data_IF_462046581705
#
_entry.id   IF_462046581705
#
_cell.length_a   1.000
_cell.length_b   1.000
_cell.length_c   1.000
_cell.angle_alpha   90.00
_cell.angle_beta   90.00
_cell.angle_gamma   90.00
#
_symmetry.space_group_name_H-M   'P 1'
#
loop_
_entity.id
_entity.type
_entity.pdbx_description
1 polymer ?
#
# COMPACT_ATOMS: atom_id res chain seq x y z
N UNK A 1 -52.07 -51.08 38.32
CA UNK A 1 -52.31 -49.60 38.21
C UNK A 1 -51.08 -49.38 37.52
N UNK A 2 -51.06 -48.57 36.38
CA UNK A 2 -50.37 -48.25 34.96
C UNK A 2 -50.01 -46.36 35.02
N UNK A 3 -48.86 -46.25 34.91
CA UNK A 3 -48.98 -45.06 35.04
C UNK A 3 -47.55 -44.61 33.43
N UNK A 4 -48.27 -44.49 32.35
CA UNK A 4 -47.34 -43.99 31.22
C UNK A 4 -46.29 -43.02 31.03
N UNK A 5 -45.70 -42.72 31.35
CA UNK A 5 -44.75 -41.81 30.86
C UNK A 5 -44.56 -41.26 29.45
N UNK A 6 -45.30 -40.12 28.61
CA UNK A 6 -44.55 -39.94 27.83
C UNK A 6 -43.65 -38.94 27.70
N UNK A 7 -42.48 -39.63 27.26
CA UNK A 7 -41.38 -38.66 26.67
C UNK A 7 -42.04 -38.00 25.52
N UNK A 8 -42.07 -36.36 25.27
CA UNK A 8 -41.59 -35.38 24.65
C UNK A 8 -40.56 -35.27 23.84
N UNK A 9 -39.89 -36.02 22.93
CA UNK A 9 -39.06 -35.87 21.93
C UNK A 9 -38.82 -34.19 21.52
N UNK A 10 -38.46 -33.11 22.29
CA UNK A 10 -38.54 -32.07 21.63
C UNK A 10 -37.08 -32.01 20.78
N UNK A 11 -37.37 -32.68 19.51
CA UNK A 11 -36.14 -32.32 18.31
C UNK A 11 -36.05 -30.35 18.17
N UNK A 12 -35.05 -30.42 18.78
CA UNK A 12 -34.15 -28.83 18.91
C UNK A 12 -33.66 -29.29 16.94
N UNK A 13 -33.89 -28.80 16.13
CA UNK A 13 -33.42 -28.61 14.99
C UNK A 13 -32.74 -27.58 15.51
N UNK A 14 -31.58 -27.33 15.49
CA UNK A 14 -30.41 -26.43 15.46
C UNK A 14 -30.25 -26.32 13.84
N UNK A 15 -31.04 -25.17 13.77
CA UNK A 15 -30.51 -24.39 12.09
C UNK A 15 -28.95 -23.58 12.61
N UNK A 16 -28.26 -24.40 12.03
CA UNK A 16 -27.15 -23.52 11.67
C UNK A 16 -26.93 -22.63 10.96
N UNK A 17 -27.72 -21.29 11.27
CA UNK A 17 -27.24 -20.21 10.15
C UNK A 17 -25.79 -20.55 10.11
N UNK A 18 -25.50 -20.60 8.96
CA UNK A 18 -24.30 -20.32 8.32
C UNK A 18 -24.02 -18.90 8.11
N UNK A 19 -23.00 -18.30 8.99
CA UNK A 19 -22.48 -17.32 8.97
C UNK A 19 -21.56 -16.71 7.90
N UNK A 20 -22.20 -16.16 6.48
CA UNK A 20 -21.82 -16.19 4.88
C UNK A 20 -20.55 -15.10 5.87
N UNK A 21 -19.38 -15.56 5.32
CA UNK A 21 -18.45 -14.55 5.31
C UNK A 21 -18.18 -14.20 4.24
N UNK A 22 -18.13 -12.22 4.93
CA UNK A 22 -17.31 -11.80 3.89
C UNK A 22 -16.52 -11.37 2.91
N UNK A 23 -16.34 -11.53 1.71
CA UNK A 23 -15.12 -11.72 1.01
C UNK A 23 -14.77 -10.69 -0.19
N UNK A 24 -13.92 -10.47 -1.09
CA UNK A 24 -13.74 -10.12 -2.13
C UNK A 24 -13.52 -9.95 -3.62
N UNK A 25 -13.62 -10.27 -4.77
CA UNK A 25 -13.22 -10.50 -5.77
C UNK A 25 -12.51 -9.61 -6.39
N UNK A 26 -11.47 -9.72 -7.09
CA UNK A 26 -10.81 -9.17 -7.58
C UNK A 26 -10.00 -9.82 -9.03
N UNK A 27 -10.31 -8.79 -10.31
CA UNK A 27 -10.00 -9.01 -11.20
C UNK A 27 -9.07 -8.34 -12.14
N UNK A 28 -7.72 -7.79 -12.52
CA UNK A 28 -6.85 -7.10 -13.02
C UNK A 28 -6.61 -7.50 -14.49
N UNK A 29 -6.94 -6.76 -15.33
CA UNK A 29 -6.67 -7.18 -17.07
C UNK A 29 -5.28 -5.27 -17.05
N UNK A 30 -4.45 -5.68 -17.86
CA UNK A 30 -3.26 -5.38 -17.99
C UNK A 30 -2.74 -5.19 -19.19
N UNK A 31 -2.78 -4.33 -20.41
CA UNK A 31 -1.88 -4.20 -21.58
C UNK A 31 -1.06 -3.07 -21.60
N UNK A 32 0.11 -3.67 -21.59
CA UNK A 32 1.44 -2.20 -22.14
C UNK A 32 2.23 -2.63 -23.49
N UNK A 33 2.16 -1.16 -23.79
CA UNK A 33 3.09 -1.04 -25.06
C UNK A 33 4.01 -0.04 -24.90
N UNK A 34 5.25 -0.59 -25.06
CA UNK A 34 6.57 0.07 -24.90
C UNK A 34 7.24 0.35 -26.23
N UNK A 35 7.69 1.32 -26.50
CA UNK A 35 8.39 2.06 -27.81
C UNK A 35 9.50 2.55 -27.52
N UNK A 36 10.79 2.27 -28.01
CA UNK A 36 11.75 3.58 -28.26
C UNK A 36 12.45 3.43 -29.47
N UNK A 37 12.66 4.64 -30.01
CA UNK A 37 12.43 5.21 -31.30
C UNK A 37 14.65 6.43 -30.97
N UNK A 38 15.38 5.58 -32.23
CA UNK A 38 16.61 6.31 -31.81
C UNK A 38 16.74 7.28 -32.70
N UNK A 39 17.50 8.24 -32.49
CA UNK A 39 17.65 9.48 -33.48
C UNK A 39 19.04 9.53 -33.52
N UNK A 40 20.00 9.33 -34.38
CA UNK A 40 21.66 9.35 -34.28
C UNK A 40 21.73 9.58 -32.78
N UNK A 41 22.11 10.35 -31.83
CA UNK A 41 22.17 11.03 -30.77
C UNK A 41 21.08 11.04 -29.06
N UNK A 42 19.68 11.35 -30.01
CA UNK A 42 18.43 10.89 -29.23
C UNK A 42 17.89 9.91 -28.86
N UNK A 43 16.80 9.50 -28.14
CA UNK A 43 15.80 8.54 -28.17
C UNK A 43 14.95 9.57 -27.92
N UNK A 44 13.00 8.63 -28.84
CA UNK A 44 12.11 9.34 -28.25
C UNK A 44 11.50 7.76 -26.99
N UNK A 45 10.98 7.63 -26.19
CA UNK A 45 10.10 6.74 -25.54
C UNK A 45 8.77 6.95 -25.52
N UNK A 46 8.11 6.37 -25.97
CA UNK A 46 7.05 6.23 -25.72
C UNK A 46 5.93 4.91 -25.16
N UNK A 47 5.00 5.00 -23.64
CA UNK A 47 4.59 3.89 -23.23
C UNK A 47 3.21 4.63 -23.53
N UNK A 48 2.27 3.00 -23.90
CA UNK A 48 1.03 3.22 -23.93
C UNK A 48 0.48 1.90 -22.66
N UNK A 49 -0.47 2.48 -22.08
CA UNK A 49 -1.16 1.52 -21.24
C UNK A 49 -2.59 1.53 -21.00
N UNK A 50 -3.26 0.36 -20.87
CA UNK A 50 -4.57 0.33 -20.95
C UNK A 50 -4.75 -0.71 -19.59
N UNK A 51 -5.37 -0.16 -18.40
CA UNK A 51 -5.92 -1.68 -17.31
C UNK A 51 -6.95 -1.62 -16.43
N UNK A 52 -7.85 -2.69 -16.56
CA UNK A 52 -9.53 -2.65 -16.19
C UNK A 52 -9.27 -3.51 -14.90
N UNK A 53 -10.01 -3.18 -13.74
CA UNK A 53 -9.85 -3.28 -12.50
C UNK A 53 -11.00 -3.87 -12.40
N UNK A 54 -11.93 -5.27 -11.99
CA UNK A 54 -13.01 -5.41 -11.89
C UNK A 54 -12.97 -5.30 -10.07
N UNK A 55 -13.81 -4.96 -9.17
CA UNK A 55 -13.89 -4.90 -8.06
C UNK A 55 -15.16 -5.47 -7.37
N UNK A 56 -15.61 -7.00 -6.37
CA UNK A 56 -17.09 -7.28 -6.29
C UNK A 56 -16.69 -7.57 -4.63
N UNK A 57 -17.48 -7.24 -4.11
CA UNK A 57 -17.18 -7.01 -2.09
C UNK A 57 -18.76 -7.61 -2.67
N UNK A 58 -18.73 -8.92 -1.16
CA UNK A 58 -19.73 -9.78 -0.69
C UNK A 58 -19.85 -9.46 0.67
N UNK A 59 -20.57 -8.92 1.32
CA UNK A 59 -21.07 -8.75 2.59
C UNK A 59 -22.60 -9.32 3.27
N UNK A 60 -22.05 -9.54 4.57
CA UNK A 60 -23.80 -9.70 5.72
C UNK A 60 -24.84 -8.86 5.35
N UNK A 61 -25.56 -8.73 5.62
CA UNK A 61 -26.89 -7.79 5.39
C UNK A 61 -27.46 -8.20 6.76
N UNK A 62 -27.43 -7.56 8.08
CA UNK A 62 -28.05 -7.78 9.19
C UNK A 62 -29.46 -7.42 8.58
N UNK A 63 -30.38 -8.35 8.75
CA UNK A 63 -31.91 -7.95 8.68
C UNK A 63 -32.23 -7.22 9.57
N UNK A 64 -32.77 -5.92 9.66
CA UNK A 64 -33.25 -5.68 10.74
C UNK A 64 -34.56 -6.06 10.87
N UNK A 65 -33.78 -6.84 12.20
CA UNK A 65 -35.92 -7.70 12.90
C UNK A 65 -36.71 -6.70 12.90
N UNK A 66 -37.83 -7.42 12.05
CA UNK A 66 -39.16 -6.83 12.34
C UNK A 66 -39.34 -6.99 13.52
N UNK A 67 -39.17 -6.04 14.64
CA UNK A 67 -40.16 -6.34 16.42
C UNK A 67 -41.63 -7.17 15.83
N UNK A 68 -42.05 -8.25 16.61
CA UNK A 68 -43.51 -8.60 15.74
C UNK A 68 -44.29 -7.61 16.54
N UNK A 69 -45.47 -6.75 16.40
CA UNK A 69 -46.24 -6.07 16.99
C UNK A 69 -47.60 -7.29 16.20
N UNK A 70 -47.82 -7.94 17.06
CA UNK A 70 -49.35 -9.06 16.86
C UNK A 70 -50.31 -7.43 16.98
N UNK A 71 -51.22 -7.20 15.58
CA UNK A 71 -52.10 -6.87 15.62
C UNK A 71 -52.80 -7.52 14.44
N UNK A 72 -53.89 -7.98 14.68
CA UNK A 72 -55.29 -8.88 13.79
C UNK A 72 -55.29 -8.03 12.40
N UNK A 73 -55.23 -8.06 11.51
CA UNK A 73 -56.21 -7.78 10.16
C UNK A 73 -55.85 -8.70 9.04
N UNK A 74 -57.04 -8.99 8.76
CA UNK A 74 -57.22 -9.74 7.32
C UNK A 74 -57.31 -8.76 6.51
N UNK A 75 -56.35 -8.67 5.44
CA UNK A 75 -56.51 -8.49 4.21
C UNK A 75 -55.48 -8.95 3.00
N UNK A 76 -56.16 -8.94 1.85
CA UNK A 76 -55.39 -10.02 0.69
C UNK A 76 -54.37 -7.95 0.26
N UNK A 77 -53.11 -8.30 0.10
CA UNK A 77 -52.50 -7.62 -0.75
C UNK A 77 -51.33 -8.12 -0.94
N UNK A 78 -50.87 -8.58 -2.36
CA UNK A 78 -49.41 -9.12 -2.76
C UNK A 78 -48.61 -8.00 -2.38
N UNK A 79 -47.64 -8.22 -1.52
CA UNK A 79 -46.94 -7.49 -1.35
C UNK A 79 -45.32 -8.29 -2.34
N UNK A 80 -45.14 -7.71 -3.56
CA UNK A 80 -43.53 -8.21 -4.03
C UNK A 80 -42.57 -8.49 -2.91
N UNK A 81 -42.40 -9.19 -2.46
CA UNK A 81 -41.03 -9.16 -2.03
C UNK A 81 -40.01 -9.52 -2.89
N UNK A 82 -39.37 -8.56 -3.50
CA UNK A 82 -38.25 -8.58 -4.29
C UNK A 82 -37.16 -9.83 -3.54
N UNK A 83 -37.14 -10.95 -3.88
CA UNK A 83 -36.48 -12.05 -3.28
C UNK A 83 -34.77 -11.32 -3.89
N UNK A 84 -33.91 -11.06 -2.64
CA UNK A 84 -32.83 -10.51 -3.11
C UNK A 84 -32.32 -12.03 -3.46
N UNK A 85 -31.50 -12.35 -4.62
CA UNK A 85 -30.86 -13.44 -5.34
C UNK A 85 -29.78 -13.64 -4.23
N UNK A 86 -29.52 -14.87 -3.69
CA UNK A 86 -28.37 -15.51 -2.56
C UNK A 86 -26.92 -14.89 -3.80
N UNK A 87 -26.00 -14.04 -3.54
CA UNK A 87 -24.86 -14.17 -3.97
C UNK A 87 -24.75 -12.52 -5.02
N UNK A 88 -25.32 -11.59 -5.22
CA UNK A 88 -25.29 -10.40 -5.42
C UNK A 88 -24.23 -9.38 -4.73
N UNK A 89 -23.67 -9.03 -5.29
CA UNK A 89 -22.34 -8.15 -5.26
C UNK A 89 -23.01 -6.83 -4.45
N UNK A 90 -22.79 -6.49 -3.12
CA UNK A 90 -23.13 -5.08 -2.52
C UNK A 90 -22.13 -3.72 -3.56
N UNK A 91 -20.83 -4.47 -3.64
CA UNK A 91 -20.22 -3.62 -4.32
C UNK A 91 -20.00 -3.94 -5.47
N UNK A 92 -20.29 -3.72 -6.79
CA UNK A 92 -19.54 -4.29 -7.80
C UNK A 92 -19.21 -2.60 -8.87
N UNK A 93 -17.93 -2.66 -9.11
CA UNK A 93 -16.74 -1.64 -9.20
C UNK A 93 -15.82 -1.61 -10.42
N UNK A 94 -16.15 -1.31 -11.76
CA UNK A 94 -15.52 -1.26 -12.56
C UNK A 94 -14.32 -0.04 -12.59
N UNK A 95 -13.15 -0.10 -12.52
CA UNK A 95 -11.98 0.98 -13.08
C UNK A 95 -11.11 0.82 -14.10
N UNK A 96 -11.16 1.59 -15.00
CA UNK A 96 -10.95 1.71 -16.39
C UNK A 96 -9.35 3.20 -16.65
N UNK A 97 -8.63 2.52 -17.18
CA UNK A 97 -7.33 3.43 -16.79
C UNK A 97 -6.62 3.36 -18.24
N UNK A 98 -6.90 4.45 -18.74
CA UNK A 98 -6.01 4.25 -20.30
C UNK A 98 -4.57 5.54 -19.95
N UNK A 99 -3.29 5.24 -20.51
CA UNK A 99 -2.29 6.21 -20.12
C UNK A 99 -1.34 6.14 -21.31
N UNK A 100 -0.99 7.82 -21.16
CA UNK A 100 0.48 7.67 -22.44
C UNK A 100 1.25 8.53 -22.05
N UNK A 101 2.42 8.17 -21.69
CA UNK A 101 3.88 8.61 -21.17
C UNK A 101 4.96 8.80 -22.60
N UNK A 102 5.36 9.95 -22.46
CA UNK A 102 6.53 9.91 -23.63
C UNK A 102 7.79 10.44 -22.72
N UNK A 103 8.86 10.38 -23.56
CA UNK A 103 10.46 10.62 -22.78
C UNK A 103 11.06 11.31 -24.04
N UNK A 104 11.65 12.05 -24.11
CA UNK A 104 12.96 12.36 -25.00
C UNK A 104 14.26 13.09 -24.16
N UNK A 105 14.79 11.70 -24.72
CA UNK A 105 16.34 12.06 -24.53
C UNK A 105 16.95 12.65 -25.40
N UNK A 106 17.58 13.69 -24.70
CA UNK A 106 18.90 14.70 -25.70
C UNK A 106 19.71 13.77 -25.60
N UNK A 107 20.94 14.62 -26.81
CA UNK A 107 21.99 13.76 -26.78
C UNK A 107 23.05 14.28 -25.69
N UNK A 108 23.34 13.21 -24.91
CA UNK A 108 24.15 12.93 -23.90
C UNK A 108 25.58 13.51 -24.26
N UNK A 109 25.90 14.57 -23.39
CA UNK A 109 27.78 15.01 -23.54
C UNK A 109 28.25 14.50 -22.32
N UNK A 110 29.53 14.47 -21.99
CA UNK A 110 30.00 13.93 -21.02
C UNK A 110 29.77 14.90 -19.30
N UNK A 111 29.22 16.04 -19.81
CA UNK A 111 28.92 16.83 -18.89
C UNK A 111 27.69 17.52 -18.10
N UNK A 112 26.57 16.97 -19.07
CA UNK A 112 25.22 17.42 -19.63
C UNK A 112 24.25 16.54 -20.19
N UNK A 113 23.54 16.24 -19.66
CA UNK A 113 22.49 14.96 -19.92
C UNK A 113 20.88 15.94 -19.37
N UNK A 114 19.85 15.89 -20.07
CA UNK A 114 18.57 16.84 -20.33
C UNK A 114 17.81 15.85 -20.85
N UNK A 115 16.50 15.75 -20.59
CA UNK A 115 15.13 15.14 -20.73
C UNK A 115 14.05 15.48 -20.39
N UNK A 116 13.19 15.33 -21.44
CA UNK A 116 11.57 16.25 -21.59
C UNK A 116 10.67 15.14 -21.33
N UNK A 117 9.95 15.48 -20.72
CA UNK A 117 8.92 14.58 -20.99
C UNK A 117 7.61 14.84 -20.46
N UNK A 118 6.22 14.21 -20.69
CA UNK A 118 5.37 14.38 -20.01
C UNK A 118 4.28 13.30 -20.26
N UNK A 119 2.63 12.77 -19.66
CA UNK A 119 1.81 11.96 -19.01
C UNK A 119 0.75 12.29 -19.08
N UNK A 120 -0.34 11.66 -19.72
CA UNK A 120 -1.71 12.06 -19.80
C UNK A 120 -2.26 11.01 -19.21
N UNK A 121 -3.11 11.06 -18.56
CA UNK A 121 -4.35 9.86 -17.80
C UNK A 121 -4.89 10.08 -17.93
N UNK A 122 -6.31 9.04 -18.51
CA UNK A 122 -7.80 8.79 -18.03
C UNK A 122 -8.07 8.10 -17.62
N UNK A 123 -8.97 8.55 -16.39
CA UNK A 123 -9.58 7.24 -15.76
C UNK A 123 -11.03 7.17 -15.26
N UNK A 124 -12.27 6.36 -15.55
CA UNK A 124 -13.61 6.54 -15.50
C UNK A 124 -13.38 5.06 -14.34
N UNK A 125 -14.62 5.51 -13.18
CA UNK A 125 -15.02 4.78 -12.42
C UNK A 125 -16.49 4.23 -12.75
N UNK A 126 -16.93 3.29 -12.65
CA UNK A 126 -18.17 2.86 -12.87
C UNK A 126 -18.59 2.02 -11.88
N UNK A 127 -19.68 1.77 -11.60
CA UNK A 127 -20.39 1.09 -9.76
C UNK A 127 -21.78 0.56 -10.60
N UNK A 128 -21.66 -0.98 -10.73
CA UNK A 128 -22.79 -2.01 -11.08
C UNK A 128 -23.71 -2.57 -10.19
N UNK A 129 -22.84 -2.04 -8.32
CA UNK A 129 -23.75 -2.96 -7.09
C UNK A 129 -24.62 -2.14 -6.72
N UNK A 130 -25.51 -2.82 -5.91
CA UNK A 130 -26.50 -2.24 -5.03
C UNK A 130 -26.05 -0.61 -4.27
N UNK A 131 -24.90 -0.61 -3.34
CA UNK A 131 -24.20 0.18 -2.75
C UNK A 131 -23.04 0.88 -3.58
N UNK A 132 -22.81 2.17 -3.78
CA UNK A 132 -22.03 3.33 -3.65
C UNK A 132 -21.04 3.64 -3.14
N UNK A 133 -19.90 3.35 -2.59
CA UNK A 133 -18.69 3.46 -1.63
C UNK A 133 -18.24 4.91 -2.63
N UNK A 134 -17.98 4.96 -3.92
CA UNK A 134 -17.62 6.22 -4.49
C UNK A 134 -18.70 6.59 -5.83
N UNK A 135 -18.80 7.59 -5.89
CA UNK A 135 -19.70 8.01 -7.43
C UNK A 135 -18.98 7.50 -8.46
N UNK A 136 -19.67 7.16 -9.34
CA UNK A 136 -19.31 7.18 -10.92
C UNK A 136 -18.55 8.03 -11.55
N UNK A 137 -17.58 8.46 -12.22
CA UNK A 137 -16.40 9.28 -12.55
C UNK A 137 -15.34 9.50 -13.04
N UNK A 138 -15.07 10.41 -13.57
CA UNK A 138 -13.79 10.47 -14.37
C UNK A 138 -12.96 11.47 -14.27
N UNK A 139 -12.08 10.87 -14.27
CA UNK A 139 -10.78 11.66 -14.09
C UNK A 139 -9.34 12.03 -14.74
N UNK A 140 -8.97 12.41 -15.26
CA UNK A 140 -8.17 13.42 -16.22
C UNK A 140 -7.08 13.71 -15.28
N UNK A 141 -5.53 13.45 -15.96
CA UNK A 141 -4.28 14.25 -15.41
C UNK A 141 -3.34 14.48 -16.77
N UNK A 142 -2.37 15.30 -16.41
CA UNK A 142 -1.66 16.40 -17.53
C UNK A 142 -0.30 16.48 -16.65
N UNK A 143 0.25 15.75 -16.94
CA UNK A 143 1.87 16.26 -16.51
C UNK A 143 2.98 16.38 -17.55
N UNK A 144 3.57 17.52 -17.17
CA UNK A 144 5.19 17.86 -18.27
C UNK A 144 6.19 17.96 -17.39
N UNK A 145 7.37 17.45 -17.68
CA UNK A 145 8.74 17.72 -16.88
C UNK A 145 9.62 18.05 -17.44
N UNK A 146 10.95 18.64 -17.24
CA UNK A 146 12.06 18.83 -17.52
C UNK A 146 12.88 18.09 -16.60
N UNK A 147 14.33 17.58 -16.45
CA UNK A 147 15.24 17.10 -16.07
C UNK A 147 16.52 17.23 -16.57
N UNK A 148 17.29 17.94 -15.92
CA UNK A 148 18.49 18.07 -16.09
C UNK A 148 19.74 17.34 -15.30
N UNK A 149 20.71 17.00 -15.54
CA UNK A 149 21.93 16.49 -15.08
C UNK A 149 23.01 16.83 -15.53
N UNK A 150 24.02 17.25 -14.62
CA UNK A 150 24.92 18.60 -14.50
C UNK A 150 26.57 17.38 -14.12
N UNK A 151 27.31 17.08 -14.75
CA UNK A 151 28.41 16.06 -14.05
C UNK A 151 29.75 17.19 -14.16
N UNK A 152 30.37 17.49 -13.10
CA UNK A 152 31.01 18.09 -12.50
C UNK A 152 32.31 16.77 -11.85
N UNK A 153 33.43 17.05 -11.77
CA UNK A 153 34.83 15.96 -11.91
C UNK A 153 34.89 15.22 -10.32
N UNK A 154 34.01 16.14 -9.53
CA UNK A 154 33.56 15.23 -8.12
C UNK A 154 32.05 15.52 -7.55
N UNK A 155 31.10 16.03 -8.60
CA UNK A 155 30.11 16.55 -7.68
C UNK A 155 29.43 16.59 -9.27
N UNK A 156 27.93 15.93 -9.19
CA UNK A 156 26.62 15.76 -9.52
C UNK A 156 25.67 16.35 -9.50
N UNK A 157 25.23 17.54 -9.97
CA UNK A 157 23.64 18.01 -9.89
C UNK A 157 22.82 17.86 -10.81
N UNK A 158 22.34 17.44 -10.16
CA UNK A 158 20.67 17.24 -10.76
C UNK A 158 19.41 18.39 -10.17
N UNK A 159 18.47 18.49 -11.22
CA UNK A 159 17.48 19.85 -11.13
C UNK A 159 16.18 19.28 -11.93
N UNK A 160 15.07 19.26 -11.53
CA UNK A 160 13.84 18.48 -11.69
C UNK A 160 12.97 19.51 -12.14
N UNK A 161 11.97 19.62 -12.74
CA UNK A 161 11.02 21.01 -12.56
C UNK A 161 9.60 20.02 -13.67
N UNK A 162 8.50 19.75 -12.61
CA UNK A 162 7.67 19.16 -13.23
C UNK A 162 5.88 20.04 -12.91
N UNK A 163 5.27 20.43 -13.88
CA UNK A 163 3.83 20.79 -13.72
C UNK A 163 2.49 19.88 -13.83
N UNK A 164 1.60 19.82 -13.50
CA UNK A 164 0.69 18.91 -13.33
C UNK A 164 -0.62 19.68 -13.29
N UNK A 165 -1.45 19.17 -13.79
CA UNK A 165 -2.91 19.66 -14.04
C UNK A 165 -3.69 18.09 -13.36
N UNK A 166 -5.30 17.64 -12.66
CA UNK A 166 -5.92 16.88 -12.20
C UNK A 166 -7.12 17.66 -13.00
N UNK A 167 -7.77 16.89 -13.39
CA UNK A 167 -9.12 17.11 -13.38
C UNK A 167 -10.45 16.06 -12.60
N UNK A 168 -11.50 15.97 -12.34
CA UNK A 168 -12.29 14.99 -11.60
C UNK A 168 -13.78 15.62 -11.62
N UNK A 169 -14.45 14.76 -12.45
CA UNK A 169 -15.78 14.79 -12.83
C UNK A 169 -16.72 13.55 -12.23
N UNK A 170 -17.81 14.42 -11.62
CA UNK A 170 -18.96 13.07 -11.14
C UNK A 170 -19.81 14.22 -12.18
N UNK A 171 -21.68 13.40 -11.88
CA UNK A 171 -22.57 13.92 -12.21
C UNK A 171 -23.05 15.26 -11.65
N UNK A 172 -22.57 15.39 -9.91
CA UNK A 172 -22.51 16.56 -9.44
C UNK A 172 -21.53 17.70 -9.50
N UNK A 173 -20.24 17.07 -9.39
CA UNK A 173 -19.28 17.60 -9.14
C UNK A 173 -18.24 17.81 -9.79
N UNK A 174 -17.40 18.93 -10.34
CA UNK A 174 -16.25 19.44 -11.24
C UNK A 174 -15.55 20.10 -10.51
N UNK A 175 -13.84 19.29 -10.12
CA UNK A 175 -13.08 19.98 -9.38
C UNK A 175 -11.51 20.27 -10.16
N UNK A 176 -10.76 21.17 -10.65
CA UNK A 176 -9.63 21.16 -11.25
C UNK A 176 -8.16 21.34 -9.90
N UNK A 177 -6.91 20.81 -9.66
CA UNK A 177 -5.94 20.87 -9.51
C UNK A 177 -5.04 20.92 -10.26
N UNK A 178 -3.99 21.74 -10.00
CA UNK A 178 -2.79 22.17 -10.51
C UNK A 178 -1.58 22.39 -10.03
N UNK A 179 -0.36 22.20 -9.78
CA UNK A 179 0.64 21.73 -8.90
C UNK A 179 1.92 22.51 -9.98
N UNK A 180 2.90 22.41 -9.49
CA UNK A 180 4.14 22.89 -9.78
C UNK A 180 5.20 22.30 -8.49
N UNK A 181 6.17 21.32 -8.93
CA UNK A 181 6.71 20.57 -7.73
C UNK A 181 8.57 20.71 -8.92
N UNK A 182 8.87 21.03 -7.83
CA UNK A 182 11.24 21.07 -8.24
C UNK A 182 11.84 19.75 -7.28
N UNK A 183 13.00 19.52 -8.07
CA UNK A 183 14.11 18.72 -7.18
C UNK A 183 15.50 19.42 -7.41
N UNK A 184 15.91 19.00 -5.94
CA UNK A 184 17.30 19.97 -6.31
C UNK A 184 18.32 18.67 -5.53
N UNK A 185 19.14 18.03 -6.28
CA UNK A 185 19.90 16.83 -6.29
C UNK A 185 21.70 17.32 -6.37
N UNK A 186 22.37 17.35 -5.23
CA UNK A 186 23.73 17.24 -5.26
C UNK A 186 24.01 15.84 -4.59
N UNK A 187 25.78 15.22 -5.63
CA UNK A 187 25.76 14.03 -5.10
C UNK A 187 27.96 14.57 -5.40
N UNK A 188 27.89 14.53 -3.81
CA UNK A 188 29.70 14.45 -4.11
C UNK A 188 30.11 13.04 -3.80
N UNK A 189 31.21 12.91 -4.45
CA UNK A 189 32.25 11.48 -4.12
C UNK A 189 33.20 12.55 -2.79
N UNK A 190 33.32 11.40 -2.19
CA UNK A 190 34.24 11.70 -0.92
C UNK A 190 35.71 10.34 -1.40
N UNK A 191 36.12 10.86 -2.44
CA UNK A 191 37.84 9.54 -2.65
C UNK A 191 36.84 8.64 -3.22
N UNK A 192 37.20 7.76 -3.28
CA UNK A 192 36.73 6.37 -4.26
C UNK A 192 35.84 5.36 -4.13
N UNK A 193 35.59 5.73 -2.58
CA UNK A 193 34.59 4.82 -1.46
C UNK A 193 33.84 5.16 -0.95
N UNK A 194 33.56 6.41 -1.06
CA UNK A 194 32.21 7.00 0.05
C UNK A 194 31.35 7.99 -1.24
N UNK A 195 30.65 8.33 -0.65
CA UNK A 195 29.56 9.42 -1.20
C UNK A 195 28.83 9.46 -0.21
N UNK A 196 28.72 11.61 -0.51
CA UNK A 196 27.65 12.02 -0.08
C UNK A 196 26.37 12.91 -1.04
N UNK A 197 24.85 13.00 -0.37
CA UNK A 197 23.84 13.78 -1.58
C UNK A 197 22.81 14.42 -0.78
N UNK A 198 22.41 14.76 -1.11
CA UNK A 198 21.47 15.77 -0.59
C UNK A 198 20.15 16.19 -1.90
N UNK A 199 19.16 15.90 -1.47
CA UNK A 199 18.45 16.35 -1.62
C UNK A 199 17.00 17.26 -1.63
N UNK A 200 16.72 18.40 -2.24
CA UNK A 200 15.66 19.01 -1.72
C UNK A 200 14.79 18.86 -2.38
N UNK A 201 13.50 18.28 -2.19
CA UNK A 201 12.69 18.38 -3.05
C UNK A 201 10.72 18.79 -2.95
N UNK A 202 10.22 19.45 -3.42
CA UNK A 202 8.49 19.51 -3.65
C UNK A 202 8.28 18.23 -4.10
N UNK A 203 6.83 18.22 -3.74
CA UNK A 203 5.74 16.87 -3.88
C UNK A 203 4.73 17.47 -3.99
N UNK A 204 3.62 17.00 -4.83
CA UNK A 204 2.02 17.13 -4.29
C UNK A 204 1.49 15.53 -4.58
N UNK A 205 0.00 15.49 -3.75
CA UNK A 205 -0.75 14.62 -4.56
C UNK A 205 -2.02 15.47 -4.49
N UNK A 206 -3.39 15.34 -5.43
CA UNK A 206 -4.45 15.32 -5.02
C UNK A 206 -5.48 14.72 -4.40
N UNK A 207 -6.31 15.12 -4.01
CA UNK A 207 -7.23 13.98 -3.13
C UNK A 207 -7.42 12.82 -4.59
N UNK A 208 -8.19 11.83 -3.68
CA UNK A 208 -8.63 10.66 -4.70
C UNK A 208 -9.90 10.55 -4.27
N UNK A 209 -10.89 9.69 -5.10
CA UNK A 209 -11.91 9.54 -5.25
C UNK A 209 -12.72 9.39 -3.75
N UNK A 210 -12.05 8.20 -3.40
CA UNK A 210 -12.47 8.19 -1.74
C UNK A 210 -12.14 8.68 -0.80
N UNK A 211 -11.20 9.79 -0.63
CA UNK A 211 -11.08 10.74 -0.20
C UNK A 211 -12.30 12.25 -0.08
N UNK A 212 -12.67 12.22 -1.34
CA UNK A 212 -13.74 13.26 -1.67
C UNK A 212 -15.06 12.75 -1.84
N UNK A 213 -15.18 11.63 -1.88
CA UNK A 213 -16.83 10.98 -2.22
C UNK A 213 -17.08 9.61 -1.48
N UNK A 214 -15.83 9.26 -0.35
CA UNK A 214 -16.49 8.29 0.01
C UNK A 214 -18.08 8.03 1.01
N UNK A 215 -18.74 7.74 1.24
CA UNK A 215 -20.37 7.34 1.33
C UNK A 215 -20.87 6.09 1.61
N UNK A 216 -20.19 5.60 2.66
CA UNK A 216 -20.77 3.99 2.30
C UNK A 216 -19.87 3.21 3.19
N UNK A 217 -20.35 1.74 3.71
CA UNK A 217 -19.16 0.82 4.34
C UNK A 217 -18.12 0.18 3.63
N UNK A 218 -17.12 0.75 4.52
CA UNK A 218 -15.36 -0.35 3.91
C UNK A 218 -15.94 -1.73 4.39
N UNK A 219 -16.25 -2.74 3.68
CA UNK A 219 -16.32 -4.00 4.52
C UNK A 219 -14.97 -4.72 4.77
N UNK A 220 -14.04 -4.53 4.08
CA UNK A 220 -12.26 -4.89 4.11
C UNK A 220 -11.81 -4.51 5.02
N UNK A 221 -12.72 -3.21 6.05
CA UNK A 221 -11.57 -2.85 7.39
C UNK A 221 -12.62 -2.52 8.09
N UNK A 222 -13.92 -2.13 7.89
CA UNK A 222 -15.69 -3.06 8.91
C UNK A 222 -15.40 -1.39 9.49
N UNK A 223 -15.55 -0.50 8.65
CA UNK A 223 -16.21 0.96 8.86
C UNK A 223 -16.67 1.05 8.41
N UNK A 224 -17.75 2.43 8.42
CA UNK A 224 -18.09 3.50 7.41
C UNK A 224 -17.23 4.59 7.24
N UNK A 225 -17.14 4.86 6.04
CA UNK A 225 -16.26 6.22 5.63
C UNK A 225 -16.93 7.78 5.11
N UNK A 226 -16.43 8.47 5.41
CA UNK A 226 -17.10 9.63 4.67
C UNK A 226 -16.16 10.54 4.25
N UNK A 227 -16.34 10.71 2.92
CA UNK A 227 -14.88 11.57 2.15
C UNK A 227 -15.63 13.26 2.27
N UNK A 228 -14.81 14.18 2.24
CA UNK A 228 -14.73 15.54 1.83
C UNK A 228 -14.83 16.25 0.63
N UNK A 229 -15.22 16.63 0.25
CA UNK A 229 -15.51 17.46 -1.32
C UNK A 229 -14.21 18.76 -1.34
N UNK A 230 -14.02 19.30 -0.32
CA UNK A 230 -13.92 20.40 0.29
C UNK A 230 -12.32 20.47 -0.01
N UNK A 231 -11.41 18.98 -0.01
CA UNK A 231 -9.67 18.55 0.34
C UNK A 231 -9.21 19.36 -0.51
N UNK A 232 -8.13 20.06 0.02
CA UNK A 232 -6.98 20.44 -1.09
C UNK A 232 -6.21 19.69 -1.58
N UNK A 233 -5.11 20.29 -2.28
CA UNK A 233 -3.87 19.30 -2.43
C UNK A 233 -2.89 19.31 -1.54
N UNK A 234 -2.58 18.31 -1.05
CA UNK A 234 -1.27 17.74 -0.65
C UNK A 234 -0.26 18.30 -0.94
N UNK A 235 0.50 18.97 0.06
CA UNK A 235 1.76 19.23 -0.44
C UNK A 235 2.88 18.37 0.21
N UNK A 236 4.44 18.38 0.25
CA UNK A 236 5.32 18.04 0.48
C UNK A 236 6.50 19.08 0.07
N UNK A 237 7.61 19.69 1.10
CA UNK A 237 8.69 19.77 0.86
C UNK A 237 9.40 19.03 1.92
N UNK A 238 10.56 17.99 1.54
CA UNK A 238 11.48 17.20 1.51
C UNK A 238 12.97 17.52 1.52
N UNK A 239 13.82 17.29 2.91
CA UNK A 239 14.86 17.26 2.82
C UNK A 239 15.40 15.84 3.15
N UNK A 240 16.78 15.34 1.94
CA UNK A 240 17.15 14.07 1.65
C UNK A 240 18.91 14.57 2.56
N UNK A 241 19.33 13.75 2.93
CA UNK A 241 21.19 13.51 3.59
C UNK A 241 21.06 12.39 3.57
N UNK A 242 22.08 11.68 2.06
CA UNK A 242 22.54 10.50 2.86
C UNK A 242 24.24 10.38 2.34
N UNK A 243 24.83 9.56 3.28
CA UNK A 243 26.50 8.85 3.51
C UNK A 243 26.20 7.29 3.13
N UNK A 244 27.37 7.04 2.51
CA UNK A 244 27.55 5.77 2.06
C UNK A 244 29.07 5.92 1.64
N UNK A 245 29.36 4.76 2.11
CA UNK A 245 30.54 4.06 2.06
C UNK A 245 30.34 2.47 1.80
N UNK A 246 31.69 2.25 1.16
CA UNK A 246 31.78 1.56 0.43
C UNK A 246 33.29 0.32 0.50
N UNK A 247 33.76 -0.63 1.37
CA UNK A 247 34.82 -1.52 1.04
C UNK A 247 34.32 -2.50 0.15
N UNK A 248 35.43 -3.61 0.07
CA UNK A 248 35.17 -5.00 -0.12
C UNK A 248 34.81 -5.56 0.85
N UNK A 249 34.81 -5.49 2.23
CA UNK A 249 34.43 -6.46 3.40
C UNK A 249 33.05 -5.49 3.58
N UNK A 250 33.04 -4.34 3.78
CA UNK A 250 31.55 -3.57 4.57
C UNK A 250 31.21 -2.40 3.66
N UNK A 251 29.89 -2.38 3.50
CA UNK A 251 29.04 -1.36 3.03
C UNK A 251 28.51 -0.50 3.76
N UNK A 252 28.03 0.84 4.24
CA UNK A 252 27.14 1.44 5.26
C UNK A 252 26.82 2.84 4.46
N UNK A 253 25.44 2.51 5.13
CA UNK A 253 24.18 3.60 4.53
C UNK A 253 23.92 4.16 5.41
N UNK A 254 23.89 5.97 5.70
CA UNK A 254 23.26 6.69 6.54
C UNK A 254 22.25 7.26 5.78
N UNK A 255 20.95 7.13 6.26
CA UNK A 255 20.07 7.97 5.68
C UNK A 255 19.35 9.16 5.94
N UNK A 256 19.08 10.55 6.37
CA UNK A 256 18.37 11.40 6.98
C UNK A 256 17.20 12.06 5.95
N UNK A 257 16.08 11.93 6.74
CA UNK A 257 15.10 12.30 5.91
C UNK A 257 14.32 13.71 7.15
N UNK A 258 13.66 14.57 6.20
CA UNK A 258 12.65 15.34 7.22
C UNK A 258 11.78 16.14 5.72
N UNK A 259 10.54 15.81 6.34
CA UNK A 259 9.39 16.33 4.95
C UNK A 259 8.31 16.90 5.93
N UNK A 260 8.19 18.36 5.57
CA UNK A 260 6.83 19.10 5.95
C UNK A 260 5.87 19.00 4.86
N UNK A 261 4.52 18.71 5.64
CA UNK A 261 3.43 18.46 4.79
C UNK A 261 2.09 19.19 4.95
N UNK A 262 1.86 20.04 4.00
CA UNK A 262 0.90 21.08 3.83
C UNK A 262 -0.60 20.22 3.41
N UNK A 263 -1.65 20.38 4.37
CA UNK A 263 -2.91 20.08 4.10
C UNK A 263 -2.53 18.42 4.01
N UNK A 264 -2.03 17.59 4.78
CA UNK A 264 -1.93 15.90 4.95
C UNK A 264 -3.25 15.76 4.91
N UNK A 265 -3.40 14.41 4.25
CA UNK A 265 -4.66 13.93 4.39
C UNK A 265 -5.10 12.46 5.06
N UNK A 266 -5.28 12.33 5.82
CA UNK A 266 -5.51 10.89 6.53
C UNK A 266 -6.97 10.69 7.24
N UNK A 267 -7.44 9.39 7.82
CA UNK A 267 -8.93 9.05 7.94
C UNK A 267 -9.21 9.16 9.80
N UNK A 268 -9.95 9.84 10.11
CA UNK A 268 -9.98 10.29 11.78
C UNK A 268 -11.44 9.04 12.00
N UNK A 269 -11.52 8.54 13.07
CA UNK A 269 -12.65 8.19 13.96
C UNK A 269 -13.51 9.73 14.46
N UNK A 270 -15.08 9.35 14.31
CA UNK A 270 -15.40 10.20 14.98
C UNK A 270 -15.82 10.22 16.21
N UNK A 271 -16.19 8.91 16.24
CA UNK A 271 -16.74 8.29 17.77
C UNK A 271 -18.16 8.21 17.86
N UNK A 272 -18.40 8.38 16.60
CA UNK A 272 -20.08 7.54 16.11
C UNK A 272 -20.00 6.43 15.12
N UNK A 273 -21.40 6.10 15.00
CA UNK A 273 -21.62 4.71 14.13
C UNK A 273 -22.83 5.19 13.11
N UNK A 274 -22.89 3.93 12.33
CA UNK A 274 -23.65 4.34 11.18
C UNK A 274 -24.31 2.62 11.09
N UNK A 275 -25.40 2.50 10.99
CA UNK A 275 -25.56 1.09 11.21
C UNK A 275 -24.63 -0.44 11.30
N UNK A 276 -24.21 0.15 13.03
CA UNK A 276 -23.54 -0.86 13.81
C UNK A 276 -22.11 -0.53 13.54
N UNK A 277 -21.60 -0.07 12.10
CA UNK A 277 -20.05 0.20 11.94
C UNK A 277 -19.62 1.45 12.14
N UNK A 278 -18.21 1.74 13.17
CA UNK A 278 -17.63 2.73 12.99
C UNK A 278 -17.26 4.16 12.03
N UNK A 279 -17.99 4.69 12.31
CA UNK A 279 -17.84 6.51 11.24
C UNK A 279 -16.47 7.22 11.45
N UNK A 280 -15.95 7.15 10.48
CA UNK A 280 -14.92 7.86 10.17
C UNK A 280 -14.73 8.88 8.83
N UNK A 281 -14.16 10.07 8.91
CA UNK A 281 -14.08 10.83 8.44
C UNK A 281 -12.55 11.23 7.55
N UNK A 282 -12.28 11.75 6.52
CA UNK A 282 -11.53 12.34 5.90
C UNK A 282 -11.09 13.80 5.81
N UNK A 283 -10.08 13.79 7.24
CA UNK A 283 -9.43 15.01 7.44
C UNK A 283 -7.76 15.55 6.87
N UNK A 284 -7.86 17.06 6.36
CA UNK A 284 -6.78 17.70 6.08
C UNK A 284 -6.09 18.13 7.41
N UNK A 285 -4.65 18.11 7.88
CA UNK A 285 -3.79 19.30 9.00
C UNK A 285 -2.30 19.34 8.30
N UNK A 286 -2.05 20.05 8.48
CA UNK A 286 -0.35 20.20 8.66
C UNK A 286 0.31 19.18 9.28
N UNK A 287 1.55 18.67 8.51
CA UNK A 287 2.19 17.86 9.50
C UNK A 287 3.72 17.74 9.06
N UNK A 288 4.39 16.82 10.02
CA UNK A 288 5.69 16.72 9.85
C UNK A 288 6.47 15.09 10.11
N UNK A 289 6.91 14.16 8.74
CA UNK A 289 7.41 13.44 9.20
C UNK A 289 9.02 13.57 8.92
N UNK A 290 9.68 12.73 9.71
CA UNK A 290 11.19 12.59 9.87
C UNK A 290 11.85 11.61 10.07
N UNK A 291 12.68 11.07 9.64
CA UNK A 291 13.42 9.35 9.88
C UNK A 291 15.00 9.85 9.83
N UNK A 292 15.01 8.13 10.59
CA UNK A 292 17.12 7.84 9.98
C UNK A 292 16.89 6.57 9.80
N UNK A 293 17.67 6.08 8.84
CA UNK A 293 17.98 4.48 8.64
C UNK A 293 18.95 4.33 8.65
N UNK A 294 20.04 3.49 9.31
CA UNK A 294 21.14 3.27 9.31
C UNK A 294 21.14 1.52 8.48
N UNK A 295 22.06 1.73 7.43
CA UNK A 295 22.34 0.21 7.37
C UNK A 295 23.84 0.10 6.81
N UNK A 296 23.87 -1.63 7.01
CA UNK A 296 25.31 -2.48 7.30
C UNK A 296 25.04 -3.41 6.48
N UNK A 297 25.76 -3.74 5.38
CA UNK A 297 25.91 -5.07 4.88
C UNK A 297 27.09 -5.76 4.73
N UNK A 298 27.77 -6.45 4.18
CA UNK A 298 29.25 -7.12 4.37
C UNK A 298 29.56 -8.86 4.31
N UNK A 299 30.93 -8.78 3.62
CA UNK A 299 31.16 -10.03 3.96
C UNK A 299 31.86 -10.70 5.68
N UNK A 300 31.58 -11.84 5.55
CA UNK A 300 32.19 -12.39 6.43
C UNK A 300 33.75 -12.93 6.16
N UNK A 301 34.57 -13.55 7.18
CA UNK A 301 35.75 -14.02 6.77
C UNK A 301 35.35 -15.87 6.12
N UNK A 302 33.74 -15.92 5.82
CA UNK A 302 33.89 -17.11 5.37
C UNK A 302 32.95 -16.72 4.63
N UNK A 303 33.84 -17.04 3.21
CA UNK A 303 33.32 -17.03 1.69
C UNK A 303 31.86 -17.01 1.54
N UNK A 304 31.04 -18.17 1.94
CA UNK A 304 29.56 -18.68 1.97
C UNK A 304 28.61 -17.72 3.40
N UNK A 305 29.08 -16.94 3.80
CA UNK A 305 28.67 -15.95 4.59
C UNK A 305 28.26 -14.92 4.45
N UNK A 306 27.53 -14.30 4.00
CA UNK A 306 26.60 -12.10 4.70
C UNK A 306 25.83 -12.11 5.38
N UNK A 307 25.97 -10.44 5.34
CA UNK A 307 24.63 -10.16 6.23
C UNK A 307 24.48 -8.92 5.88
N UNK A 308 23.20 -8.58 6.24
CA UNK A 308 22.97 -7.55 6.37
C UNK A 308 22.00 -7.21 7.20
N UNK A 309 22.12 -5.80 7.84
CA UNK A 309 21.44 -5.40 8.68
C UNK A 309 20.77 -3.66 9.01
N UNK A 310 19.61 -3.47 9.02
CA UNK A 310 19.06 -2.66 8.97
C UNK A 310 18.67 -1.85 10.52
N UNK A 311 18.69 -0.57 10.77
CA UNK A 311 17.91 0.17 12.00
C UNK A 311 17.17 1.48 11.53
N UNK A 312 15.79 1.08 11.43
CA UNK A 312 15.18 2.22 11.34
C UNK A 312 14.14 3.22 12.27
N UNK A 313 14.44 4.31 12.18
CA UNK A 313 13.53 5.45 12.83
C UNK A 313 12.61 6.48 12.03
N UNK A 314 11.55 6.54 12.88
CA UNK A 314 10.26 7.42 12.44
C UNK A 314 9.64 8.11 13.02
N UNK A 315 9.23 9.04 12.96
CA UNK A 315 8.23 10.27 13.49
C UNK A 315 7.84 10.65 12.59
N UNK A 316 6.24 10.78 13.15
CA UNK A 316 5.37 11.95 12.19
C UNK A 316 4.10 12.54 13.60
N UNK A 317 3.83 13.84 13.09
CA UNK A 317 3.33 14.63 13.91
C UNK A 317 2.60 15.40 13.11
N UNK A 318 1.42 16.08 13.98
CA UNK A 318 -0.05 16.97 13.17
C UNK A 318 0.80 18.52 13.62
N UNK A 319 0.50 19.53 13.38
CA UNK A 319 1.35 20.66 13.17
C UNK A 319 0.51 21.25 15.33
N UNK A 320 -0.06 20.97 15.73
CA UNK A 320 -1.40 21.06 16.99
C UNK A 320 -0.34 20.33 17.80
N UNK A 321 0.28 19.22 17.24
CA UNK A 321 1.24 18.15 18.74
C UNK A 321 0.74 17.15 18.82
N UNK A 322 -0.33 16.66 18.13
CA UNK A 322 -0.54 15.29 18.36
C UNK A 322 0.23 14.45 17.13
N UNK A 323 0.13 13.07 17.11
CA UNK A 323 1.16 12.36 16.77
C UNK A 323 0.37 11.68 15.36
N UNK A 324 0.74 11.77 14.47
CA UNK A 324 0.12 11.36 12.78
C UNK A 324 -0.07 9.11 13.21
N UNK A 325 -1.36 8.92 13.02
CA UNK A 325 -1.56 7.40 13.15
C UNK A 325 -0.56 6.66 11.88
N UNK A 326 -0.92 5.20 12.28
CA UNK A 326 0.25 4.55 11.41
C UNK A 326 1.33 4.55 11.31
N UNK A 327 2.21 5.03 12.45
CA UNK A 327 3.89 5.36 12.74
C UNK A 327 4.74 4.11 12.97
N UNK A 328 5.29 3.23 12.29
CA UNK A 328 6.05 2.51 12.14
C UNK A 328 7.10 2.31 13.38
N UNK A 329 7.45 1.72 14.33
CA UNK A 329 7.92 1.50 15.40
C UNK A 329 9.28 1.68 15.11
N UNK A 330 10.20 1.58 16.35
CA UNK A 330 11.88 1.56 15.94
C UNK A 330 11.90 0.25 15.64
N UNK A 331 12.03 -0.05 13.93
CA UNK A 331 12.38 -1.38 13.64
C UNK A 331 14.24 -1.79 13.50
N UNK A 332 14.19 -3.17 13.85
CA UNK A 332 15.60 -3.55 13.60
C UNK A 332 15.21 -4.82 12.96
N UNK A 333 16.32 -4.80 11.88
CA UNK A 333 16.39 -6.51 11.31
C UNK A 333 17.50 -6.55 10.93
N UNK A 334 18.20 -7.81 10.80
CA UNK A 334 19.67 -8.43 10.42
C UNK A 334 19.34 -9.74 10.13
N UNK A 335 19.75 -9.99 8.91
CA UNK A 335 19.92 -11.41 7.83
C UNK A 335 20.81 -11.66 7.68
N UNK A 336 20.89 -12.93 7.63
CA UNK A 336 21.85 -13.88 6.93
C UNK A 336 22.19 -14.35 5.99
N UNK A 337 22.91 -14.36 5.01
CA UNK A 337 22.83 -15.32 3.44
C UNK A 337 24.09 -16.22 3.70
N UNK A 338 23.53 -17.00 3.24
CA UNK A 338 24.43 -18.49 3.19
C UNK A 338 24.79 -19.05 2.19
N UNK A 339 25.37 -18.92 1.09
CA UNK A 339 25.84 -19.45 -0.08
C UNK A 339 27.02 -20.84 -0.01
N UNK A 340 26.09 -21.97 -0.09
CA UNK A 340 27.62 -23.33 -0.36
C UNK A 340 27.35 -23.81 -1.51
N UNK A 341 27.34 -22.46 -2.66
CA UNK A 341 27.43 -23.27 -4.23
C UNK A 341 26.35 -24.63 -4.42
N UNK A 342 27.04 -25.47 -4.31
CA UNK A 342 26.31 -27.02 -5.05
C UNK A 342 24.99 -27.25 -3.72
N UNK A 343 25.42 -26.85 -2.77
CA UNK A 343 24.68 -27.10 -1.62
C UNK A 343 23.40 -26.22 -1.70
N UNK A 344 23.13 -25.36 -2.38
CA UNK A 344 22.34 -24.11 -2.78
C UNK A 344 22.43 -23.35 -1.29
N UNK A 345 21.16 -22.06 -1.40
CA UNK A 345 21.77 -20.88 -1.18
C UNK A 345 20.67 -20.66 0.02
N UNK A 346 20.60 -20.30 1.27
CA UNK A 346 19.71 -20.25 2.70
C UNK A 346 19.80 -19.20 3.26
N UNK A 347 18.72 -18.26 3.76
CA UNK A 347 18.54 -17.18 4.24
C UNK A 347 18.08 -17.51 6.07
N UNK A 348 19.03 -16.18 7.30
CA UNK A 348 17.84 -16.53 8.07
C UNK A 348 18.13 -14.82 8.77
N UNK A 349 16.34 -14.56 8.42
CA UNK A 349 16.01 -13.28 8.87
C UNK A 349 15.25 -13.11 10.36
N UNK A 350 16.08 -11.67 10.92
CA UNK A 350 15.68 -11.70 12.40
C UNK A 350 14.90 -10.04 12.02
N UNK A 351 13.66 -9.88 12.20
CA UNK A 351 13.00 -8.46 12.36
C UNK A 351 12.68 -8.27 14.49
N UNK A 352 13.10 -7.34 14.60
CA UNK A 352 12.48 -6.85 15.84
C UNK A 352 11.63 -5.35 16.10
N UNK A 353 10.40 -5.34 16.23
CA UNK A 353 10.04 -3.76 16.73
C UNK A 353 9.59 -3.93 17.90
N UNK A 354 10.17 -2.61 18.26
CA UNK A 354 9.36 -1.72 19.26
C UNK A 354 8.24 -1.87 19.44
N UNK A 355 8.20 -1.79 21.02
CA UNK A 355 6.71 -1.06 21.25
C UNK A 355 6.43 0.42 20.38
N UNK A 356 5.31 0.51 20.08
CA UNK A 356 4.58 1.40 19.47
C UNK A 356 3.73 2.66 20.91
N UNK A 357 4.25 3.72 21.26
CA UNK A 357 3.20 4.21 22.37
C UNK A 357 3.14 6.07 21.98
N UNK A 358 3.86 6.29 20.95
CA UNK A 358 3.56 7.27 20.57
C UNK A 358 2.23 7.31 19.29
N UNK A 359 1.16 7.64 19.39
CA UNK A 359 0.13 7.23 18.65
C UNK A 359 -0.93 7.97 18.52
N UNK A 360 -1.66 8.37 17.54
CA UNK A 360 -2.49 9.39 17.53
C UNK A 360 -3.32 8.94 18.65
N UNK A 361 -4.56 10.08 19.08
CA UNK A 361 -5.36 10.03 20.23
C UNK A 361 -6.62 9.48 19.88
N UNK A 362 -6.82 8.33 18.49
CA UNK A 362 -7.79 7.91 18.67
C UNK A 362 -7.20 6.26 18.09
N UNK A 363 -5.84 5.80 18.36
CA UNK A 363 -5.02 4.65 17.78
C UNK A 363 -4.67 4.33 19.04
N UNK A 364 -4.63 2.29 18.97
CA UNK A 364 -4.47 1.93 20.51
C UNK A 364 -2.76 1.81 19.89
N UNK A 365 -2.09 1.74 20.95
CA UNK A 365 -0.07 1.30 21.66
C UNK A 365 0.11 0.00 21.39
N UNK A 366 1.05 -0.55 20.74
CA UNK A 366 1.48 -1.41 20.27
C UNK A 366 2.24 -2.29 21.27
N UNK A 367 2.22 -3.70 21.64
CA UNK A 367 3.70 -3.79 21.93
C UNK A 367 5.17 -4.56 21.20
N UNK A 368 5.90 -4.57 21.72
CA UNK A 368 7.48 -5.09 20.80
C UNK A 368 6.87 -6.49 20.82
N UNK A 369 7.54 -6.78 19.41
CA UNK A 369 7.93 -8.38 19.06
C UNK A 369 8.90 -8.21 17.98
N UNK A 370 9.55 -10.00 18.36
CA UNK A 370 10.49 -10.22 17.50
C UNK A 370 10.03 -11.37 16.75
N UNK A 371 10.61 -11.56 15.63
CA UNK A 371 10.45 -12.57 14.58
C UNK A 371 11.65 -13.25 13.96
N UNK A 372 11.75 -14.61 13.95
CA UNK A 372 12.59 -15.36 13.35
C UNK A 372 12.26 -15.46 11.77
N UNK A 373 12.93 -15.91 10.78
CA UNK A 373 12.21 -16.43 9.24
C UNK A 373 13.54 -17.06 9.02
N UNK A 374 13.29 -18.45 8.28
CA UNK A 374 14.51 -19.16 7.53
C UNK A 374 14.10 -19.33 5.98
N UNK A 375 14.80 -19.08 5.13
CA UNK A 375 14.18 -19.96 3.55
C UNK A 375 15.31 -20.13 2.91
N UNK A 376 15.34 -20.98 1.91
CA UNK A 376 16.42 -22.00 1.50
C UNK A 376 15.81 -22.11 -0.39
N UNK A 377 16.73 -22.64 -1.11
CA UNK A 377 16.45 -22.79 -2.43
C UNK A 377 17.93 -23.41 -2.79
N UNK A 378 17.31 -24.89 -3.67
CA UNK A 378 18.29 -25.87 -3.94
C UNK A 378 18.28 -26.28 -5.22
N UNK A 379 19.35 -25.96 -6.56
CA UNK A 379 19.19 -26.11 -7.60
C UNK A 379 19.24 -27.36 -7.72
N UNK A 380 18.88 -28.32 -8.78
CA UNK A 380 18.91 -29.89 -9.28
C UNK A 380 19.43 -29.33 -10.63
N UNK A 381 20.39 -29.47 -10.85
CA UNK A 381 20.97 -29.31 -12.64
C UNK A 381 20.77 -30.84 -13.08
N UNK A 382 19.52 -31.06 -14.50
CA UNK A 382 19.08 -32.18 -15.03
C UNK A 382 20.02 -31.99 -16.47
N UNK A 383 20.99 -32.62 -16.62
CA UNK A 383 21.67 -32.27 -18.30
C UNK A 383 21.40 -31.44 -18.74
N UNK A 384 19.79 -31.24 -19.34
CA UNK A 384 19.46 -30.42 -20.10
C UNK A 384 18.23 -29.27 -19.52
N UNK A 385 17.90 -29.54 -18.63
CA UNK A 385 16.78 -29.08 -17.54
C UNK A 385 17.58 -28.53 -15.78
N UNK A 386 16.55 -27.42 -15.55
CA UNK A 386 17.00 -27.47 -14.30
C UNK A 386 15.89 -27.07 -13.29
N UNK A 387 16.07 -28.13 -12.11
CA UNK A 387 14.71 -28.21 -10.89
C UNK A 387 15.27 -27.39 -9.70
N UNK A 388 14.42 -26.32 -9.62
CA UNK A 388 14.26 -25.31 -8.33
C UNK A 388 13.63 -25.86 -7.13
N UNK A 389 14.03 -26.42 -5.96
CA UNK A 389 13.02 -25.85 -4.92
C UNK A 389 13.59 -24.79 -4.27
N UNK A 390 12.48 -24.31 -4.19
CA UNK A 390 12.37 -23.61 -2.71
C UNK A 390 11.36 -23.47 -1.68
N UNK A 391 11.63 -23.34 -0.49
CA UNK A 391 11.07 -23.01 1.12
C UNK A 391 11.26 -22.06 1.71
N UNK A 392 10.15 -21.48 2.61
CA UNK A 392 10.28 -20.90 3.49
C UNK A 392 9.58 -21.34 4.64
N UNK A 393 9.92 -20.68 5.93
CA UNK A 393 9.36 -20.70 7.21
C UNK A 393 9.15 -19.47 7.74
N UNK A 394 8.19 -18.62 7.82
CA UNK A 394 8.28 -17.39 8.02
C UNK A 394 7.38 -17.70 9.65
N UNK A 395 8.19 -16.74 10.65
CA UNK A 395 7.47 -16.90 12.41
C UNK A 395 7.47 -18.29 12.79
N UNK A 396 9.30 -18.40 12.50
CA UNK A 396 9.53 -20.21 12.66
C UNK A 396 8.93 -20.20 14.11
N UNK A 397 8.69 -19.65 15.01
CA UNK A 397 8.23 -19.75 16.31
C UNK A 397 6.94 -19.67 17.21
N UNK A 398 6.57 -19.50 15.79
CA UNK A 398 5.05 -19.05 16.11
C UNK A 398 4.48 -18.22 17.28
N UNK A 399 5.12 -17.04 16.91
CA UNK A 399 5.05 -16.07 17.89
C UNK A 399 3.45 -15.24 17.64
N UNK A 400 3.16 -14.67 18.60
CA UNK A 400 1.38 -14.20 18.17
C UNK A 400 1.79 -12.55 18.57
N UNK A 401 1.31 -11.57 17.69
CA UNK A 401 1.85 -10.24 17.71
C UNK A 401 0.79 -9.75 16.74
N UNK A 402 0.73 -8.25 17.37
CA UNK A 402 -0.18 -7.49 16.59
C UNK A 402 0.91 -6.35 15.66
N UNK A 403 0.93 -6.30 14.53
CA UNK A 403 1.94 -5.55 13.69
C UNK A 403 0.60 -3.98 13.62
N UNK A 404 1.84 -2.90 14.65
CA UNK A 404 1.51 -1.65 14.37
C UNK A 404 0.74 -0.87 13.11
N UNK A 405 1.22 -1.23 12.38
CA UNK A 405 0.54 -0.70 10.60
C UNK A 405 -0.69 -1.71 10.28
N UNK A 406 -0.92 -3.12 11.34
CA UNK A 406 -2.62 -3.40 10.58
C UNK A 406 -3.58 -2.76 10.89
N UNK A 407 -4.24 -2.48 9.95
CA UNK A 407 -5.60 -1.53 9.89
C UNK A 407 -6.86 -2.76 11.10
N UNK A 408 -6.43 -3.69 11.59
CA UNK A 408 -7.36 -4.63 11.89
C UNK A 408 -6.48 -4.78 13.70
N UNK A 409 -5.69 -3.99 14.18
CA UNK A 409 -5.09 -4.15 15.47
C UNK A 409 -6.11 -3.45 16.29
N UNK A 410 -7.21 -2.60 16.03
CA UNK A 410 -8.20 -2.18 17.14
C UNK A 410 -8.87 -3.14 18.03
N UNK A 411 -9.01 -4.13 16.56
CA UNK A 411 -9.51 -5.13 16.92
C UNK A 411 -9.31 -6.50 17.69
N UNK A 412 -7.69 -5.93 18.23
CA UNK A 412 -7.04 -7.40 18.48
C UNK A 412 -7.13 -8.48 17.92
N UNK A 413 -6.88 -8.56 16.43
CA UNK A 413 -7.05 -9.49 15.09
C UNK A 413 -5.33 -9.63 15.53
N UNK A 414 -4.69 -11.06 15.66
CA UNK A 414 -3.27 -10.91 15.25
C UNK A 414 -2.84 -11.25 13.74
N UNK A 415 -1.53 -10.97 13.56
CA UNK A 415 -1.22 -11.63 11.91
C UNK A 415 -0.83 -12.97 12.37
N UNK A 416 -0.46 -12.95 11.28
CA UNK A 416 0.14 -14.68 10.75
C UNK A 416 0.98 -15.17 11.27
N UNK A 417 0.91 -16.54 11.83
CA UNK A 417 1.28 -17.35 12.58
C UNK A 417 2.36 -17.92 11.95
N UNK A 418 2.82 -18.79 12.11
CA UNK A 418 3.65 -19.75 11.90
C UNK A 418 3.38 -20.18 10.41
N UNK A 419 4.13 -19.89 9.31
CA UNK A 419 3.49 -20.00 7.52
C UNK A 419 4.81 -20.91 6.88
N UNK A 420 4.55 -22.08 6.49
CA UNK A 420 5.74 -22.97 5.63
C UNK A 420 5.11 -22.67 4.02
N UNK A 421 5.99 -22.54 3.49
CA UNK A 421 5.81 -22.40 2.19
C UNK A 421 6.76 -23.12 1.33
N UNK A 422 6.17 -23.96 0.47
CA UNK A 422 7.55 -25.13 -0.70
C UNK A 422 6.77 -24.95 -1.83
N UNK A 423 7.81 -24.96 -2.87
CA UNK A 423 7.78 -24.47 -4.27
C UNK A 423 8.52 -25.09 -5.17
N UNK A 424 8.33 -25.49 -6.14
CA UNK A 424 9.14 -26.38 -7.57
C UNK A 424 9.13 -25.20 -8.97
N UNK A 425 10.53 -24.79 -9.19
CA UNK A 425 9.73 -24.30 -10.68
C UNK A 425 11.07 -25.19 -11.48
N UNK A 426 10.42 -25.38 -12.59
CA UNK A 426 10.88 -26.69 -13.49
C UNK A 426 11.19 -25.46 -14.78
N UNK A 427 12.67 -25.84 -15.24
CA UNK A 427 12.95 -25.15 -16.45
C UNK A 427 13.35 -25.84 -17.92
N UNK A 428 12.83 -25.84 -18.40
CA UNK A 428 13.03 -26.84 -19.67
C UNK A 428 13.57 -26.09 -21.53
#
# INVERSE_FOLDING_TARGET
DHDDDDHDDDDHDDEHEEEEESYQELENSVISWKNSIKFNRSELQVTLGLSENLRKEFGHHEEEGHDDHDDDHDDDDHDDHEEHEEGEAHIDMQLQTSSLDFKYLFPKTDKFEFILGGSILNQENSNFGEEELIPNSEKQDLGFYGISHVHLKNLDLMVGLRGDQRDIQTADFSKSYSSFTSSLGLKKNLGSSSNIRLNLSSGYRAPNLSELFADGVHHGVARYEIGDSQLSVEKSNQLDLSLNTFSEMLSLGVDVFFNSLSNYIYIMPTGGSVNGMPLYNYVQEDANLSGIELTISGKTKLDWLTYNTSLEYLKGTVDDGGNLPFISPLTFKLDFDLDFNNAGTYEIGFLSKANQNEVADFETATESYSLIDISGSYMLNMANNDLNLFWSVSNLFDKEYVDHLSRLKNLNIHDIGRNISVGLKYSF
#
